data_IF_852264402162
#
_entry.id   IF_852264402162
#
_cell.length_a   1.000
_cell.length_b   1.000
_cell.length_c   1.000
_cell.angle_alpha   90.00
_cell.angle_beta   90.00
_cell.angle_gamma   90.00
#
_symmetry.space_group_name_H-M   'P 1'
#
loop_
_entity.id
_entity.type
_entity.pdbx_description
1 polymer ?
#
# COMPACT_ATOMS: atom_id res chain seq x y z
N UNK A 1 11.83 12.53 -24.17
CA UNK A 1 11.18 12.57 -23.07
C UNK A 1 10.05 13.32 -22.92
N UNK A 2 8.62 13.08 -23.17
CA UNK A 2 8.10 14.15 -23.08
C UNK A 2 7.74 15.14 -21.95
N UNK A 3 7.47 16.25 -22.34
CA UNK A 3 8.04 17.10 -21.07
C UNK A 3 6.87 17.07 -20.37
N UNK A 4 5.99 16.41 -19.92
CA UNK A 4 5.16 16.36 -18.89
C UNK A 4 5.56 15.03 -17.55
N UNK A 5 6.53 13.99 -18.44
CA UNK A 5 7.13 13.59 -17.10
C UNK A 5 7.82 14.19 -16.38
N UNK A 6 7.34 14.84 -15.49
CA UNK A 6 8.27 15.44 -14.28
C UNK A 6 8.87 14.45 -13.43
N UNK A 7 10.52 14.24 -13.87
CA UNK A 7 11.31 14.34 -12.74
C UNK A 7 11.65 14.87 -11.99
N UNK A 8 10.49 14.66 -10.80
CA UNK A 8 10.59 14.89 -9.54
C UNK A 8 11.82 14.66 -8.78
N UNK A 9 12.46 15.53 -7.87
CA UNK A 9 13.50 15.40 -6.88
C UNK A 9 13.71 14.18 -6.51
N UNK A 10 14.59 13.86 -7.04
CA UNK A 10 15.49 12.22 -6.56
C UNK A 10 15.85 12.77 -5.38
N UNK A 11 15.76 13.28 -4.75
CA UNK A 11 16.16 13.26 -3.00
C UNK A 11 15.23 12.53 -1.71
N UNK A 12 14.36 11.59 -2.11
CA UNK A 12 13.76 10.83 -1.63
C UNK A 12 13.89 9.23 -2.23
N UNK A 13 14.97 8.73 -1.35
CA UNK A 13 15.52 7.37 -0.99
C UNK A 13 14.48 6.65 -1.98
N UNK A 14 14.47 5.12 -2.59
CA UNK A 14 15.96 4.56 -2.77
C UNK A 14 15.59 5.22 -4.45
N UNK A 15 17.38 5.68 -4.17
CA UNK A 15 18.14 6.30 -5.33
C UNK A 15 18.39 4.90 -6.53
N UNK A 16 17.67 4.73 -7.37
CA UNK A 16 18.71 4.34 -8.91
C UNK A 16 18.48 5.18 -9.96
N UNK A 17 19.51 5.16 -10.56
CA UNK A 17 19.65 5.91 -12.04
C UNK A 17 18.47 5.80 -13.11
N UNK A 18 17.86 4.52 -12.79
CA UNK A 18 17.07 4.04 -13.92
C UNK A 18 15.88 3.61 -13.57
N UNK A 19 15.82 4.40 -12.16
CA UNK A 19 13.94 4.32 -11.84
C UNK A 19 13.13 5.16 -11.52
N UNK A 20 12.56 5.62 -12.47
CA UNK A 20 11.09 6.41 -12.57
C UNK A 20 10.14 6.05 -11.82
N UNK A 21 10.26 7.29 -10.59
CA UNK A 21 8.97 7.12 -9.71
C UNK A 21 7.74 8.25 -9.86
N UNK A 22 6.68 7.93 -10.17
CA UNK A 22 6.00 8.77 -9.80
C UNK A 22 5.23 9.34 -8.79
N UNK A 23 5.29 10.12 -8.28
CA UNK A 23 5.46 10.70 -6.75
C UNK A 23 3.69 10.87 -6.99
N UNK A 24 3.18 10.66 -5.15
CA UNK A 24 1.81 11.05 -5.13
C UNK A 24 1.33 12.80 -5.64
N UNK A 25 -0.05 12.94 -6.37
CA UNK A 25 -0.18 13.65 -7.26
C UNK A 25 -0.46 13.67 -8.93
N UNK A 26 1.16 12.47 -9.09
CA UNK A 26 0.34 12.35 -10.86
C UNK A 26 -0.65 11.69 -10.87
N UNK A 27 -1.44 11.25 -10.61
CA UNK A 27 -2.89 10.91 -10.66
C UNK A 27 -3.93 11.26 -11.93
N UNK A 28 -3.94 12.91 -11.62
CA UNK A 28 -4.11 13.69 -12.51
C UNK A 28 -3.97 13.23 -13.80
N UNK A 29 -2.23 12.98 -14.15
CA UNK A 29 -2.02 12.76 -15.41
C UNK A 29 -1.83 11.74 -16.01
N UNK A 30 -2.04 10.73 -15.28
CA UNK A 30 -2.25 9.17 -15.12
C UNK A 30 -3.54 9.18 -15.97
N UNK A 31 -3.78 9.81 -17.21
CA UNK A 31 -5.24 9.50 -17.62
C UNK A 31 -5.08 8.33 -19.03
N UNK A 32 -6.35 7.32 -18.99
CA UNK A 32 -5.87 5.69 -19.79
C UNK A 32 -4.87 6.73 -21.21
N UNK A 33 -5.15 7.17 -21.90
CA UNK A 33 -4.14 7.43 -23.06
C UNK A 33 -2.64 7.98 -22.88
N UNK A 34 -2.37 8.31 -21.39
CA UNK A 34 -0.73 8.50 -20.64
C UNK A 34 -0.65 7.35 -20.01
N UNK A 35 -1.50 6.64 -19.47
CA UNK A 35 -0.80 5.04 -18.66
C UNK A 35 -0.44 3.99 -20.23
N UNK A 36 -1.27 3.77 -21.10
CA UNK A 36 -1.39 3.43 -22.05
C UNK A 36 0.03 3.62 -22.86
N UNK A 37 0.89 4.61 -22.57
CA UNK A 37 1.83 5.53 -23.67
C UNK A 37 3.03 5.04 -22.45
N UNK A 38 3.10 5.03 -21.05
CA UNK A 38 3.92 4.70 -20.32
C UNK A 38 4.21 3.06 -20.00
N UNK A 39 3.15 2.26 -19.98
CA UNK A 39 2.97 0.89 -20.49
C UNK A 39 3.77 0.14 -21.68
N UNK A 40 3.55 0.55 -22.58
CA UNK A 40 4.73 0.24 -23.82
C UNK A 40 5.99 0.87 -23.89
N UNK A 41 6.37 1.59 -22.68
CA UNK A 41 7.76 2.19 -22.77
C UNK A 41 8.80 1.34 -22.28
N UNK A 42 9.51 0.89 -22.69
CA UNK A 42 11.09 -0.28 -22.36
C UNK A 42 11.57 0.17 -21.19
N UNK A 43 11.05 1.19 -20.49
CA UNK A 43 11.71 1.57 -19.09
C UNK A 43 10.53 1.26 -17.81
N UNK A 44 10.86 0.82 -16.77
CA UNK A 44 9.74 1.15 -15.41
C UNK A 44 9.87 2.12 -15.23
N UNK A 45 8.51 2.50 -14.77
CA UNK A 45 7.51 3.07 -14.29
C UNK A 45 7.29 2.56 -12.66
N UNK A 46 7.22 3.30 -11.63
CA UNK A 46 6.74 2.74 -9.88
C UNK A 46 5.86 4.29 -9.62
N UNK A 47 4.48 3.58 -9.70
CA UNK A 47 3.41 4.67 -9.15
C UNK A 47 3.03 4.30 -7.84
N UNK A 48 3.14 5.11 -6.69
CA UNK A 48 2.33 4.47 -5.52
C UNK A 48 1.54 5.32 -5.43
N UNK A 49 -0.04 5.15 -5.22
CA UNK A 49 -1.11 5.10 -5.06
C UNK A 49 -1.90 4.68 -3.71
N UNK A 50 -3.05 5.44 -3.61
CA UNK A 50 -3.97 5.37 -2.18
C UNK A 50 -5.35 4.83 -2.99
N UNK A 51 -5.56 4.85 -4.02
CA UNK A 51 -6.72 5.57 -5.16
C UNK A 51 -7.39 4.11 -4.99
N UNK A 52 -8.90 3.83 -5.26
CA UNK A 52 -9.67 2.46 -6.29
C UNK A 52 -8.76 2.22 -7.52
N UNK A 53 -8.92 0.82 -8.11
CA UNK A 53 -8.44 0.65 -9.05
C UNK A 53 -8.99 1.44 -10.36
N UNK A 54 -8.07 1.57 -11.53
CA UNK A 54 -8.51 2.05 -12.57
C UNK A 54 -10.02 1.35 -13.25
N UNK A 55 -10.54 1.53 -13.80
CA UNK A 55 -11.92 0.81 -14.92
C UNK A 55 -11.04 -0.31 -15.93
N UNK A 56 -9.90 -0.02 -16.18
CA UNK A 56 -9.23 -0.81 -17.45
C UNK A 56 -7.94 -0.66 -16.55
N UNK A 57 -6.79 -1.59 -17.33
CA UNK A 57 -5.87 -1.84 -17.02
C UNK A 57 -4.95 -2.57 -18.18
N UNK A 58 -4.15 -1.57 -18.93
CA UNK A 58 -3.52 -2.20 -20.24
C UNK A 58 -2.09 -3.16 -19.92
N UNK A 59 -2.17 -3.79 -21.05
CA UNK A 59 -0.49 -4.80 -21.05
C UNK A 59 0.86 -4.00 -20.97
N UNK A 60 1.80 -4.33 -19.74
CA UNK A 60 2.59 -3.74 -19.42
C UNK A 60 2.58 -2.98 -17.87
N UNK A 61 1.34 -3.23 -17.80
CA UNK A 61 0.45 -2.48 -16.10
C UNK A 61 0.95 -3.87 -15.45
N UNK A 62 1.57 -3.67 -14.05
CA UNK A 62 1.86 -4.80 -13.02
C UNK A 62 1.27 -3.70 -11.45
N UNK A 63 0.51 -4.68 -10.86
CA UNK A 63 -0.50 -3.93 -9.71
C UNK A 63 0.40 -4.69 -8.60
N UNK A 64 0.74 -4.46 -7.30
CA UNK A 64 1.28 -4.60 -6.40
C UNK A 64 0.95 -4.20 -5.01
N UNK A 65 -0.43 -4.47 -4.62
CA UNK A 65 -0.99 -4.69 -3.52
C UNK A 65 -1.02 -5.28 -2.26
N UNK A 66 -0.59 -4.04 -1.24
CA UNK A 66 0.23 -4.53 0.20
C UNK A 66 -1.49 -4.51 1.25
N UNK A 67 -1.83 -5.90 2.00
CA UNK A 67 -3.33 -5.89 2.70
C UNK A 67 -2.49 -6.01 4.11
N UNK A 68 -2.95 -5.23 5.11
CA UNK A 68 -2.89 -5.11 6.51
C UNK A 68 -4.48 -5.10 7.41
N UNK A 69 -4.54 -6.35 8.09
CA UNK A 69 -5.66 -6.11 9.03
C UNK A 69 -6.00 -5.27 9.56
N UNK A 70 -7.21 -4.89 9.19
CA UNK A 70 -7.85 -2.99 9.55
C UNK A 70 -7.57 -3.25 10.85
N UNK A 71 -8.04 -3.49 12.43
CA UNK A 71 -7.45 -2.82 13.29
C UNK A 71 -5.92 -2.36 13.24
N UNK A 72 -4.75 -2.76 12.71
CA UNK A 72 -3.76 -2.36 12.89
C UNK A 72 -3.68 -0.86 11.92
N UNK A 73 -4.15 -0.75 10.65
CA UNK A 73 -4.17 -0.18 9.63
C UNK A 73 -4.76 1.12 10.52
N UNK A 74 -6.38 0.98 10.97
CA UNK A 74 -7.47 2.09 11.57
C UNK A 74 -5.83 2.89 12.93
N UNK A 75 -5.28 1.80 13.55
CA UNK A 75 -4.50 2.83 14.67
C UNK A 75 -3.22 3.19 14.16
N UNK A 76 -2.75 2.59 12.86
CA UNK A 76 -1.58 3.88 12.25
C UNK A 76 -1.94 4.99 12.10
N UNK A 77 -3.39 4.75 10.80
CA UNK A 77 -3.71 5.85 10.37
C UNK A 77 -4.41 6.87 11.54
N UNK A 78 -4.83 6.43 12.47
CA UNK A 78 -5.32 7.56 13.76
C UNK A 78 -4.28 8.26 14.44
N UNK A 79 -3.10 7.81 14.46
CA UNK A 79 -2.25 8.22 15.05
C UNK A 79 -1.31 9.10 13.92
N UNK A 80 -1.01 8.98 12.73
CA UNK A 80 -0.70 9.75 11.55
C UNK A 80 -1.82 10.92 11.47
N UNK A 81 -3.17 10.97 11.32
CA UNK A 81 -3.78 12.27 11.62
C UNK A 81 -3.52 13.07 12.57
N UNK A 82 -3.67 12.38 13.36
CA UNK A 82 -3.59 12.79 15.07
C UNK A 82 -2.00 13.58 15.37
N UNK A 83 -1.44 13.15 14.73
CA UNK A 83 0.10 13.82 15.02
C UNK A 83 0.50 14.73 13.73
N UNK A 84 -0.09 14.54 12.83
CA UNK A 84 0.38 15.42 11.30
C UNK A 84 -0.48 16.46 10.58
N UNK A 85 -1.47 15.95 11.14
CA UNK A 85 -2.71 16.81 10.60
C UNK A 85 -3.53 17.59 11.43
N UNK A 86 -3.14 16.77 12.75
CA UNK A 86 -4.10 17.73 14.01
C UNK A 86 -5.43 17.16 13.92
N UNK A 87 -5.76 16.05 13.31
CA UNK A 87 -7.09 15.69 12.52
C UNK A 87 -7.97 15.54 13.77
N UNK A 88 -9.33 16.61 13.69
CA UNK A 88 -10.31 15.77 15.66
C UNK A 88 -11.00 14.79 15.18
N UNK A 89 -10.80 13.74 14.15
CA UNK A 89 -11.33 12.27 13.48
C UNK A 89 -10.82 11.62 14.49
N UNK A 90 -11.86 10.88 14.70
CA UNK A 90 -12.28 9.60 16.16
C UNK A 90 -11.33 8.33 15.21
N UNK A 91 -11.14 7.26 16.30
CA UNK A 91 -11.28 6.14 16.08
C UNK A 91 -12.73 5.39 15.74
N UNK A 92 -13.88 5.83 15.85
CA UNK A 92 -14.63 5.64 15.12
C UNK A 92 -14.91 5.84 13.64
N UNK A 93 -14.71 7.00 13.42
CA UNK A 93 -15.13 8.09 12.37
C UNK A 93 -14.23 7.20 11.03
N UNK A 94 -12.50 6.34 11.62
CA UNK A 94 -11.87 5.91 10.96
C UNK A 94 -12.09 4.31 10.41
N UNK A 95 -12.94 3.52 11.65
CA UNK A 95 -13.49 2.50 11.25
C UNK A 95 -14.57 2.30 10.56
N UNK A 96 -15.36 3.13 10.39
CA UNK A 96 -16.69 3.82 9.49
C UNK A 96 -16.42 4.52 8.28
N UNK A 97 -15.12 4.38 8.14
CA UNK A 97 -14.75 5.09 6.16
C UNK A 97 -15.01 6.46 6.54
N UNK A 98 -15.32 7.33 7.39
CA UNK A 98 -15.50 8.91 7.66
C UNK A 98 -14.71 9.69 7.44
N UNK A 99 -13.40 9.03 6.56
CA UNK A 99 -11.81 9.97 5.84
C UNK A 99 -12.01 10.22 4.87
N UNK A 100 -10.87 11.00 4.33
CA UNK A 100 -10.58 11.12 2.73
C UNK A 100 -10.57 10.14 1.80
N UNK A 101 -9.62 8.98 2.37
CA UNK A 101 -9.76 7.85 1.67
C UNK A 101 -10.86 6.85 1.87
N UNK A 102 -12.11 7.15 2.28
CA UNK A 102 -13.05 5.72 2.68
C UNK A 102 -12.97 4.66 3.37
N UNK A 103 -13.94 3.63 2.87
CA UNK A 103 -13.94 2.47 3.95
C UNK A 103 -12.48 1.48 3.23
N UNK A 104 -11.80 0.58 4.12
CA UNK A 104 -10.83 -0.36 4.10
C UNK A 104 -11.45 -1.08 3.72
N UNK A 105 -12.67 -1.96 3.56
CA UNK A 105 -12.97 -2.77 3.13
C UNK A 105 -13.56 -2.80 2.08
N UNK A 106 -14.55 -1.30 1.30
CA UNK A 106 -14.41 -1.03 0.10
C UNK A 106 -13.38 -0.92 -0.81
N UNK A 107 -12.48 -0.45 -0.19
CA UNK A 107 -11.42 -0.25 -1.14
C UNK A 107 -10.70 -1.65 -1.37
N UNK A 108 -10.65 -2.44 -0.46
CA UNK A 108 -10.01 -3.80 -0.72
C UNK A 108 -10.60 -4.82 -1.83
N UNK A 109 -12.23 -4.44 -1.30
CA UNK A 109 -12.91 -5.51 -2.19
C UNK A 109 -12.84 -4.85 -3.63
N UNK A 110 -12.85 -3.54 -3.78
CA UNK A 110 -12.77 -2.99 -5.68
C UNK A 110 -11.67 -3.50 -5.87
N UNK A 111 -10.39 -3.61 -5.19
CA UNK A 111 -9.29 -4.22 -5.95
C UNK A 111 -9.32 -5.99 -6.28
N UNK A 112 -10.51 -6.56 -5.09
CA UNK A 112 -10.68 -8.08 -5.26
C UNK A 112 -11.13 -7.87 -6.98
N UNK A 113 -12.17 -7.08 -7.23
CA UNK A 113 -13.36 -7.22 -8.24
C UNK A 113 -12.51 -6.84 -9.39
N UNK A 114 -11.33 -6.31 -9.97
CA UNK A 114 -10.45 -6.19 -10.13
C UNK A 114 -9.89 -7.15 -10.91
N UNK A 115 -8.87 -7.52 -10.20
CA UNK A 115 -8.09 -8.60 -10.10
C UNK A 115 -8.31 -9.60 -11.08
N UNK A 116 -9.09 -10.36 -11.50
CA UNK A 116 -9.28 -11.24 -12.43
C UNK A 116 -8.96 -10.70 -13.93
N UNK A 117 -8.87 -9.69 -14.50
CA UNK A 117 -8.57 -8.58 -15.67
C UNK A 117 -7.20 -8.66 -15.40
N UNK A 118 -6.41 -8.44 -14.17
CA UNK A 118 -4.78 -8.15 -14.24
C UNK A 118 -4.18 -9.85 -14.46
N UNK A 119 -5.07 -10.52 -14.03
CA UNK A 119 -3.96 -12.72 -14.21
C UNK A 119 -3.00 -12.12 -13.41
N UNK A 120 -2.22 -12.78 -14.21
CA UNK A 120 -0.25 -13.17 -13.66
C UNK A 120 0.46 -11.06 -13.53
N UNK A 121 -0.56 -10.09 -13.93
CA UNK A 121 -0.14 -8.93 -13.45
C UNK A 121 -0.20 -8.19 -12.20
N UNK A 122 -1.39 -9.26 -11.36
CA UNK A 122 -1.59 -8.95 -9.89
C UNK A 122 -0.62 -9.22 -9.04
N UNK A 123 -0.09 -9.02 -8.22
CA UNK A 123 0.14 -9.86 -7.04
C UNK A 123 -0.33 -9.14 -5.60
N UNK A 124 -0.97 -10.00 -4.83
CA UNK A 124 -0.91 -9.32 -3.44
C UNK A 124 -0.41 -9.87 -2.18
N UNK A 125 0.42 -8.93 -1.57
CA UNK A 125 1.30 -9.30 -0.13
C UNK A 125 0.60 -8.79 0.94
N UNK A 126 0.37 -9.75 1.68
CA UNK A 126 -0.11 -9.41 3.53
C UNK A 126 1.21 -8.80 4.07
N UNK A 127 1.19 -7.56 4.64
CA UNK A 127 2.13 -7.10 5.41
C UNK A 127 3.05 -8.15 6.37
N UNK A 128 2.12 -8.94 6.95
CA UNK A 128 2.39 -9.64 8.19
C UNK A 128 3.80 -10.62 7.42
N UNK A 129 3.73 -10.87 6.25
CA UNK A 129 4.35 -12.15 5.59
C UNK A 129 5.46 -11.59 4.80
N UNK A 130 5.36 -10.00 4.17
CA UNK A 130 6.91 -9.40 4.26
C UNK A 130 7.60 -8.78 5.35
N UNK A 131 6.90 -8.63 6.44
CA UNK A 131 7.97 -7.79 7.61
C UNK A 131 8.51 -9.27 8.06
N UNK A 132 8.14 -10.80 7.68
CA UNK A 132 8.83 -11.36 8.53
C UNK A 132 10.04 -12.35 7.61
N UNK A 133 9.50 -12.09 6.05
CA UNK A 133 10.26 -12.92 5.45
C UNK A 133 10.52 -11.70 3.98
N UNK A 134 11.18 -10.31 4.26
CA UNK A 134 11.26 -9.61 3.15
C UNK A 134 11.68 -9.93 1.81
N UNK A 135 12.65 -11.03 2.06
CA UNK A 135 13.81 -11.87 0.65
C UNK A 135 12.56 -12.69 0.03
N UNK A 136 11.68 -13.55 0.71
CA UNK A 136 10.41 -14.33 -0.14
C UNK A 136 9.45 -12.83 -0.93
N UNK A 137 9.57 -11.92 -0.02
CA UNK A 137 8.80 -10.87 -0.90
C UNK A 137 9.13 -10.22 -2.03
N UNK A 138 10.44 -10.16 -1.81
CA UNK A 138 11.20 -9.74 -2.97
C UNK A 138 11.28 -10.44 -4.34
N UNK A 139 11.30 -12.08 -4.04
CA UNK A 139 11.36 -12.89 -4.97
C UNK A 139 9.89 -12.57 -5.44
N UNK A 140 8.82 -12.80 -4.70
CA UNK A 140 7.29 -12.91 -5.25
C UNK A 140 7.50 -11.54 -6.51
N UNK A 141 7.49 -10.59 -5.80
CA UNK A 141 7.74 -9.23 -7.14
C UNK A 141 8.60 -9.48 -8.13
N UNK A 142 9.94 -9.92 -7.92
CA UNK A 142 10.68 -10.64 -9.09
C UNK A 142 9.77 -11.36 -10.18
N UNK A 143 9.16 -12.40 -9.37
CA UNK A 143 8.62 -13.52 -10.24
C UNK A 143 7.29 -12.50 -11.19
N UNK A 144 6.87 -11.66 -10.59
CA UNK A 144 5.56 -11.02 -10.99
C UNK A 144 6.50 -9.76 -12.20
N UNK A 145 7.13 -8.95 -12.00
CA UNK A 145 7.71 -7.84 -12.68
C UNK A 145 8.93 -8.46 -13.69
N UNK A 146 10.11 -9.37 -13.32
CA UNK A 146 10.66 -9.98 -14.18
C UNK A 146 12.00 -8.81 -13.33
N UNK A 147 11.89 -7.89 -12.32
CA UNK A 147 13.22 -7.40 -12.43
C UNK A 147 14.10 -7.98 -11.10
N UNK A 148 15.16 -7.92 -11.20
CA UNK A 148 16.65 -8.28 -10.30
C UNK A 148 16.45 -7.76 -9.50
N UNK A 149 16.76 -8.37 -7.90
CA UNK A 149 16.77 -7.38 -6.82
C UNK A 149 18.30 -7.92 -6.00
N UNK A 150 19.03 -7.01 -5.64
CA UNK A 150 20.70 -7.79 -5.46
C UNK A 150 19.92 -8.33 -4.00
N UNK A 151 19.91 -9.76 -3.69
CA UNK A 151 19.60 -10.25 -2.72
C UNK A 151 20.25 -10.27 -1.39
N UNK A 152 22.02 -9.91 -1.71
CA UNK A 152 22.68 -9.67 -0.75
C UNK A 152 23.25 -7.99 -0.07
N UNK A 153 22.09 -7.33 -0.84
CA UNK A 153 21.85 -6.09 -0.14
C UNK A 153 21.22 -6.33 1.02
N UNK A 154 21.50 -5.35 2.42
CA UNK A 154 21.01 -5.45 3.68
C UNK A 154 19.75 -4.39 3.64
N UNK A 155 18.50 -5.27 3.50
CA UNK A 155 17.21 -4.55 3.46
C UNK A 155 17.08 -4.00 4.77
N UNK A 156 16.77 -2.18 5.19
CA UNK A 156 16.62 -1.83 6.42
C UNK A 156 15.88 -2.32 7.48
N UNK A 157 16.01 -2.87 8.82
CA UNK A 157 15.54 -3.34 9.45
C UNK A 157 14.11 -1.90 10.07
N UNK A 158 12.97 -2.25 10.41
CA UNK A 158 12.30 -1.54 11.39
C UNK A 158 13.29 -0.74 12.05
N UNK A 159 13.84 -1.35 13.00
CA UNK A 159 14.33 -0.44 14.20
C UNK A 159 15.49 0.78 13.50
N UNK A 160 16.47 0.36 12.28
CA UNK A 160 17.29 0.75 11.77
C UNK A 160 16.93 2.13 11.14
N UNK A 161 15.10 2.05 10.59
CA UNK A 161 14.03 3.08 10.10
C UNK A 161 13.53 3.97 10.87
N UNK A 162 13.51 3.34 11.80
CA UNK A 162 12.87 4.10 13.20
C UNK A 162 14.07 5.21 13.16
N UNK A 163 15.01 4.74 13.81
CA UNK A 163 16.63 5.58 14.26
C UNK A 163 16.80 6.32 13.54
N UNK A 164 16.52 6.53 11.86
CA UNK A 164 16.40 7.48 10.92
C UNK A 164 15.50 8.29 10.33
N UNK A 165 13.93 7.85 11.21
CA UNK A 165 12.63 8.05 10.95
C UNK A 165 11.58 8.10 12.26
N UNK A 166 12.35 8.08 13.49
CA UNK A 166 11.04 8.03 14.44
C UNK A 166 9.77 8.43 14.44
N UNK A 167 9.82 9.63 13.79
CA UNK A 167 8.12 10.30 13.52
C UNK A 167 7.38 9.09 12.58
N UNK A 168 8.35 8.49 11.66
CA UNK A 168 7.17 8.20 10.52
C UNK A 168 7.12 6.59 10.82
N UNK A 169 8.27 5.92 11.57
CA UNK A 169 8.36 4.88 11.89
C UNK A 169 8.20 4.60 13.47
N UNK A 170 7.00 4.95 13.70
CA UNK A 170 6.62 4.75 15.17
C UNK A 170 6.98 3.59 16.06
N UNK A 171 6.04 2.48 15.34
CA UNK A 171 6.37 1.02 16.43
C UNK A 171 6.03 0.34 15.42
N UNK A 172 7.20 -0.62 15.23
CA UNK A 172 7.39 -1.68 14.86
C UNK A 172 6.69 -3.39 15.24
N UNK A 173 6.58 -2.96 16.62
CA UNK A 173 6.30 -4.09 17.81
C UNK A 173 5.36 -4.68 17.57
N UNK A 174 5.03 -6.15 17.19
CA UNK A 174 3.44 -6.58 17.55
C UNK A 174 2.89 -7.00 18.86
N UNK A 175 2.74 -5.74 18.94
CA UNK A 175 1.50 -5.51 20.30
C UNK A 175 0.61 -6.04 19.87
N UNK A 176 -0.44 -6.40 21.44
CA UNK A 176 -1.45 -6.82 21.48
C UNK A 176 -2.19 -6.26 20.84
N UNK A 177 -2.10 -5.80 19.58
CA UNK A 177 -2.91 -3.97 19.24
C UNK A 177 -4.83 -4.37 19.49
N UNK A 178 -4.69 -5.22 19.57
CA UNK A 178 -6.90 -5.38 19.87
C UNK A 178 -6.87 -5.57 21.06
N UNK A 179 -5.79 -5.59 21.70
CA UNK A 179 -5.93 -5.61 23.20
C UNK A 179 -6.25 -3.92 23.53
N UNK A 180 -6.25 -3.13 22.51
CA UNK A 180 -6.45 -1.63 22.91
C UNK A 180 -8.18 -1.27 22.30
N UNK A 181 -8.34 -2.35 21.74
CA UNK A 181 -9.71 -2.03 21.49
C UNK A 181 -10.90 -1.93 22.28
N UNK A 182 -11.42 -1.36 22.53
CA UNK A 182 -12.92 -1.92 23.47
C UNK A 182 -13.65 -2.83 22.52
N UNK A 183 -14.41 -3.52 23.04
CA UNK A 183 -15.27 -4.94 22.66
C UNK A 183 -16.64 -3.93 21.49
N UNK A 184 -17.03 -2.94 21.50
CA UNK A 184 -17.57 -2.20 21.02
C UNK A 184 -17.43 -1.95 19.97
N UNK A 185 -15.46 -1.35 19.40
CA UNK A 185 -15.15 -1.28 18.27
C UNK A 185 -14.49 -2.16 17.56
N UNK A 186 -14.39 -3.45 18.41
CA UNK A 186 -13.82 -4.91 17.91
C UNK A 186 -15.20 -5.35 17.05
N UNK A 187 -16.50 -5.20 17.71
CA UNK A 187 -17.60 -5.28 17.20
C UNK A 187 -18.23 -4.85 15.54
N UNK A 188 -18.09 -3.58 15.84
CA UNK A 188 -17.56 -2.84 14.94
C UNK A 188 -16.87 -3.19 13.70
N UNK A 189 -15.80 -3.38 14.17
CA UNK A 189 -14.59 -3.69 13.06
C UNK A 189 -15.35 -5.28 12.31
N UNK A 190 -15.75 -5.93 13.24
CA UNK A 190 -16.14 -7.52 13.00
C UNK A 190 -17.02 -7.14 11.33
N UNK A 191 -18.31 -6.18 11.86
CA UNK A 191 -19.45 -6.11 11.33
C UNK A 191 -19.38 -4.89 10.05
N UNK A 192 -18.58 -4.20 10.13
CA UNK A 192 -17.94 -3.65 8.84
C UNK A 192 -16.75 -4.28 7.96
N UNK A 193 -16.26 -4.78 8.29
CA UNK A 193 -15.01 -5.47 7.51
C UNK A 193 -14.92 -7.08 7.73
N UNK A 194 -15.59 -7.90 8.29
CA UNK A 194 -15.52 -9.48 8.67
C UNK A 194 -15.42 -9.77 7.01
N UNK A 195 -16.56 -9.12 6.32
CA UNK A 195 -16.66 -10.24 4.94
C UNK A 195 -15.37 -9.72 3.87
N UNK A 196 -14.74 -8.82 4.04
CA UNK A 196 -13.51 -8.27 3.32
C UNK A 196 -11.97 -8.83 4.00
N UNK A 197 -12.03 -8.73 5.30
CA UNK A 197 -11.07 -9.52 6.15
C UNK A 197 -11.12 -10.82 5.62
N UNK A 198 -12.52 -11.85 5.94
CA UNK A 198 -12.46 -13.19 5.32
C UNK A 198 -11.72 -13.54 3.76
N UNK A 199 -12.22 -12.72 3.21
CA UNK A 199 -11.57 -12.86 1.77
C UNK A 199 -9.91 -12.65 1.67
N UNK A 200 -9.67 -11.79 2.63
CA UNK A 200 -7.94 -11.34 2.23
C UNK A 200 -7.50 -12.48 3.21
N UNK A 201 -8.16 -13.31 3.97
CA UNK A 201 -7.68 -14.37 5.06
C UNK A 201 -6.90 -14.12 6.18
N UNK A 202 -7.71 -13.09 7.02
CA UNK A 202 -7.57 -12.20 7.69
C UNK A 202 -8.59 -12.70 8.94
N UNK A 203 -9.00 -12.71 10.08
CA UNK A 203 -9.74 -13.04 11.45
C UNK A 203 -9.28 -11.84 12.32
N UNK A 204 -10.40 -11.89 13.47
CA UNK A 204 -10.30 -11.26 14.50
C UNK A 204 -9.22 -12.09 15.96
N UNK A 205 -9.16 -13.59 15.63
CA UNK A 205 -9.00 -14.20 15.98
C UNK A 205 -6.81 -13.99 15.93
#
# INVERSE_FOLDING_TARGET
>A
MEDWIALYDLNIPPHTKNCRYLLPGCLNILTPKNRQKLAQEPTYFFVKTHHHPYPEYFEGEYVLQIVRHPAQVFTSYHNFIKKYYQSPKSLHDIIHGNIPYGSWSEWHLAWEEISPQLKDRFLQLKFKDVVSNQLKACEEIKNLIGLDYKADKKIPSFDELQKKSPNYYRSGKKRKLLESYSDNELNQIQKLHGYAMEKLNYSLN
#
